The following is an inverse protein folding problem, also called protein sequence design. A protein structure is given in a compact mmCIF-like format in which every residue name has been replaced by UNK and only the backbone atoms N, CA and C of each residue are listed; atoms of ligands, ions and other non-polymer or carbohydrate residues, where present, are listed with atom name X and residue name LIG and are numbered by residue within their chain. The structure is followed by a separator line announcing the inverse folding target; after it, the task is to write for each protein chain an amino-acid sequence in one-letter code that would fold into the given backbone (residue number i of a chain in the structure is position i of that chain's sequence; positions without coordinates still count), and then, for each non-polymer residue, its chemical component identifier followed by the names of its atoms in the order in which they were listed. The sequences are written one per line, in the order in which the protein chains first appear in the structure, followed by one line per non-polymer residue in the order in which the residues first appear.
data_IF_517616037034
#
_entry.id   IF_517616037034
#
_cell.length_a   1.000
_cell.length_b   1.000
_cell.length_c   1.000
_cell.angle_alpha   90.00
_cell.angle_beta   90.00
_cell.angle_gamma   90.00
#
_symmetry.space_group_name_H-M   'P 1'
#
loop_
_entity.id
_entity.type
_entity.pdbx_description
1 polymer ?
#
# COMPACT_ATOMS: atom_id res chain seq x y z
N UNK A 1 -6.35 -4.94 -19.44
CA UNK A 1 -6.48 -6.59 -18.42
C UNK A 1 -7.37 -7.37 -18.88
N UNK A 2 -8.91 -7.13 -18.42
CA UNK A 2 -10.37 -7.63 -18.35
C UNK A 2 -10.00 -8.53 -19.64
N UNK A 3 -10.19 -8.38 -20.77
CA UNK A 3 -10.09 -8.59 -21.97
C UNK A 3 -9.38 -10.14 -22.45
N UNK A 4 -7.82 -9.53 -21.63
CA UNK A 4 -6.73 -11.00 -21.71
C UNK A 4 -7.48 -12.00 -21.05
N UNK A 5 -7.83 -11.56 -19.33
CA UNK A 5 -7.85 -12.79 -18.61
C UNK A 5 -9.16 -13.80 -18.77
N UNK A 6 -9.84 -12.85 -19.40
CA UNK A 6 -11.36 -13.95 -19.71
C UNK A 6 -11.44 -14.06 -21.23
N UNK A 7 -9.96 -14.60 -21.49
CA UNK A 7 -9.68 -14.94 -23.20
C UNK A 7 -9.55 -16.52 -23.36
N UNK A 8 -10.37 -17.11 -24.14
CA UNK A 8 -10.67 -18.67 -23.85
C UNK A 8 -9.25 -19.60 -23.77
N UNK A 9 -8.05 -18.74 -23.90
CA UNK A 9 -7.14 -19.66 -24.16
C UNK A 9 -6.43 -19.19 -22.66
N UNK A 10 -6.61 -18.16 -21.80
CA UNK A 10 -6.23 -18.12 -20.61
C UNK A 10 -6.79 -18.66 -19.55
N UNK A 11 -8.34 -18.70 -19.63
CA UNK A 11 -9.13 -19.34 -19.39
C UNK A 11 -8.80 -20.96 -18.79
N UNK A 12 -8.57 -21.69 -20.24
CA UNK A 12 -8.30 -23.13 -20.37
C UNK A 12 -6.61 -23.13 -19.68
N UNK A 13 -6.08 -22.09 -19.78
CA UNK A 13 -4.69 -22.18 -18.83
C UNK A 13 -5.02 -22.53 -17.83
N UNK A 14 -5.49 -22.13 -16.66
CA UNK A 14 -6.08 -21.81 -15.45
C UNK A 14 -7.11 -22.88 -15.03
N UNK A 15 -7.75 -23.45 -15.87
CA UNK A 15 -8.04 -24.65 -15.67
C UNK A 15 -9.92 -24.25 -14.96
N UNK A 16 -10.13 -22.90 -15.26
CA UNK A 16 -11.04 -22.32 -14.36
C UNK A 16 -12.13 -21.68 -15.64
N UNK A 17 -13.39 -22.02 -15.32
CA UNK A 17 -14.21 -21.64 -15.66
C UNK A 17 -14.92 -20.28 -15.40
N UNK A 18 -13.83 -19.70 -14.45
CA UNK A 18 -15.02 -17.94 -14.01
C UNK A 18 -14.80 -16.57 -14.96
N UNK A 19 -16.06 -16.05 -14.84
CA UNK A 19 -15.71 -14.54 -15.68
C UNK A 19 -14.74 -13.63 -14.46
N UNK A 20 -13.39 -13.00 -15.24
CA UNK A 20 -12.77 -12.41 -14.23
C UNK A 20 -13.10 -11.03 -14.13
N UNK A 21 -13.09 -10.31 -13.31
CA UNK A 21 -13.96 -8.81 -12.89
C UNK A 21 -12.06 -8.45 -11.89
N UNK A 22 -12.31 -7.03 -12.42
CA UNK A 22 -11.04 -5.85 -11.17
C UNK A 22 -11.55 -5.94 -10.18
N UNK A 23 -12.79 -5.88 -9.77
CA UNK A 23 -13.47 -5.97 -8.01
C UNK A 23 -14.74 -6.58 -7.67
N UNK A 24 -14.85 -7.01 -7.13
CA UNK A 24 -16.52 -7.24 -7.01
C UNK A 24 -17.22 -6.53 -5.69
N UNK A 25 -18.33 -5.82 -6.59
CA UNK A 25 -19.17 -5.04 -5.69
C UNK A 25 -19.53 -5.72 -4.57
N UNK A 26 -20.31 -6.84 -4.77
CA UNK A 26 -21.07 -8.09 -3.86
C UNK A 26 -19.90 -7.67 -2.31
N UNK A 27 -18.85 -8.43 -2.23
CA UNK A 27 -17.52 -8.12 -1.65
C UNK A 27 -17.65 -7.19 -0.73
N UNK A 28 -17.06 -5.65 -1.96
CA UNK A 28 -17.38 -4.65 -1.58
C UNK A 28 -18.52 -3.93 -0.67
N UNK A 29 -19.86 -4.28 -0.78
CA UNK A 29 -20.71 -3.75 -0.24
C UNK A 29 -20.37 -4.69 1.42
N UNK A 30 -20.14 -6.22 1.78
CA UNK A 30 -19.88 -6.65 2.59
C UNK A 30 -19.23 -6.37 3.62
N UNK A 31 -18.28 -5.48 3.08
CA UNK A 31 -17.21 -4.78 4.06
C UNK A 31 -17.29 -3.61 3.74
N UNK A 32 -18.72 -2.69 3.73
CA UNK A 32 -18.63 -1.12 3.53
C UNK A 32 -18.37 -0.47 5.04
N UNK A 33 -18.80 -1.42 6.00
CA UNK A 33 -18.90 -0.71 7.25
C UNK A 33 -17.59 -0.46 7.80
N UNK A 34 -16.49 -1.47 7.78
CA UNK A 34 -15.59 -1.87 7.98
C UNK A 34 -14.65 -0.79 7.60
N UNK A 35 -14.70 -0.12 6.16
CA UNK A 35 -13.83 0.63 6.13
C UNK A 35 -13.45 2.23 7.36
N UNK A 36 -14.45 2.53 7.59
CA UNK A 36 -14.60 3.21 9.57
C UNK A 36 -13.66 2.60 10.10
N UNK A 37 -13.01 1.32 10.16
CA UNK A 37 -12.69 0.41 11.69
C UNK A 37 -11.19 0.94 11.24
N UNK A 38 -10.63 1.51 12.48
CA UNK A 38 -9.68 1.74 13.32
C UNK A 38 -8.69 0.86 13.13
N UNK A 39 -7.91 0.25 12.35
CA UNK A 39 -6.91 -1.18 11.85
C UNK A 39 -5.43 -0.60 12.37
N UNK A 40 -5.00 0.75 12.51
CA UNK A 40 -3.76 0.77 12.22
C UNK A 40 -3.36 0.50 13.66
N UNK A 41 -3.96 0.14 14.48
CA UNK A 41 -3.65 -0.04 16.34
C UNK A 41 -2.90 -1.59 16.38
N UNK A 42 -2.88 -2.25 15.69
CA UNK A 42 -2.20 -3.49 15.25
C UNK A 42 -0.66 -3.12 15.35
N UNK A 43 -0.40 -1.75 14.41
CA UNK A 43 0.55 -1.91 14.37
C UNK A 43 2.12 -1.56 14.88
N UNK A 44 1.60 -1.11 16.69
CA UNK A 44 2.48 -0.90 17.27
C UNK A 44 3.11 -2.28 17.90
N UNK A 45 2.40 -3.34 17.70
CA UNK A 45 2.46 -4.60 18.49
C UNK A 45 3.31 -5.12 17.60
N UNK A 46 3.00 -5.21 15.89
CA UNK A 46 4.29 -5.61 14.91
C UNK A 46 5.61 -4.83 15.16
N UNK A 47 5.75 -3.67 15.41
CA UNK A 47 7.10 -3.25 15.40
C UNK A 47 7.81 -3.07 17.11
N UNK A 48 6.97 -3.38 17.92
CA UNK A 48 7.58 -3.97 19.33
C UNK A 48 7.94 -5.74 19.16
N UNK A 49 7.29 -6.72 18.60
CA UNK A 49 7.84 -7.90 17.61
C UNK A 49 9.24 -7.51 16.92
N UNK A 50 9.65 -6.44 16.48
CA UNK A 50 11.17 -5.71 15.74
C UNK A 50 10.48 -5.69 14.12
N UNK A 51 9.05 -6.14 13.86
CA UNK A 51 8.82 -6.25 11.89
C UNK A 51 9.12 -4.99 11.93
N UNK A 52 9.79 -4.91 10.66
CA UNK A 52 10.10 -3.18 9.59
C UNK A 52 8.91 -2.79 8.80
N UNK A 53 8.13 -1.63 9.09
CA UNK A 53 7.27 -1.30 8.24
C UNK A 53 7.42 -0.32 7.23
N UNK A 54 7.34 -0.54 5.98
CA UNK A 54 7.02 0.87 4.98
C UNK A 54 5.63 1.38 4.80
N UNK A 55 5.71 3.00 4.81
CA UNK A 55 4.31 3.20 4.96
C UNK A 55 5.11 3.93 3.73
N UNK A 56 4.17 3.91 2.43
CA UNK A 56 4.72 4.87 0.92
C UNK A 56 3.02 4.95 0.14
N UNK A 57 3.67 6.23 0.05
CA UNK A 57 2.14 7.14 -1.15
C UNK A 57 2.73 7.81 -1.75
N UNK A 58 1.86 7.82 -3.33
CA UNK A 58 2.21 8.93 -3.92
C UNK A 58 1.44 10.12 -3.53
N UNK A 59 2.34 11.26 -4.31
CA UNK A 59 1.74 13.08 -4.16
C UNK A 59 1.16 13.39 -4.13
N UNK A 60 0.19 12.38 -5.35
CA UNK A 60 -1.20 12.76 -6.11
C UNK A 60 -2.43 12.23 -5.79
N UNK A 61 -1.95 10.80 -4.60
CA UNK A 61 -3.47 10.44 -4.26
C UNK A 61 -4.14 10.82 -3.35
N UNK A 62 -5.09 11.48 -4.01
CA UNK A 62 -6.13 11.75 -3.08
C UNK A 62 -6.54 10.69 -1.91
N UNK A 63 -7.41 9.89 -2.36
CA UNK A 63 -7.81 8.63 -1.63
C UNK A 63 -7.14 8.01 -0.48
N UNK A 64 -5.80 7.97 -0.62
CA UNK A 64 -4.63 7.53 0.26
C UNK A 64 -3.72 8.43 0.77
N UNK A 65 -3.83 9.49 1.01
CA UNK A 65 -3.08 10.51 0.83
C UNK A 65 -1.29 10.24 1.54
N UNK A 66 -0.61 11.11 1.01
CA UNK A 66 0.79 10.79 1.72
C UNK A 66 0.44 11.88 2.95
N UNK A 67 0.29 12.78 3.31
CA UNK A 67 -0.29 13.78 4.23
C UNK A 67 -0.97 12.95 5.36
N UNK A 68 -2.16 12.49 5.47
CA UNK A 68 -2.55 11.92 6.00
C UNK A 68 -2.00 10.29 6.26
N UNK A 69 -1.18 10.03 5.91
CA UNK A 69 -0.91 8.41 6.32
C UNK A 69 0.15 9.36 7.02
N UNK A 70 1.25 10.11 7.15
CA UNK A 70 2.38 10.85 7.81
C UNK A 70 1.75 11.35 9.06
N UNK A 71 0.60 12.13 9.10
CA UNK A 71 -0.06 12.47 10.46
C UNK A 71 -0.71 11.17 11.40
N UNK A 72 -1.31 10.57 10.80
CA UNK A 72 -1.49 9.10 11.76
C UNK A 72 -0.12 8.36 12.17
N UNK A 73 0.38 8.05 11.27
CA UNK A 73 1.79 7.82 12.22
C UNK A 73 2.00 8.24 12.94
N UNK A 74 2.27 9.97 12.94
CA UNK A 74 3.55 10.62 13.63
C UNK A 74 2.39 10.47 15.22
N UNK A 75 1.43 10.44 15.23
CA UNK A 75 0.27 9.98 16.45
C UNK A 75 0.28 8.95 17.00
N UNK A 76 0.68 7.57 16.06
CA UNK A 76 0.99 6.25 16.35
C UNK A 76 1.96 5.60 17.99
N UNK A 77 1.55 5.34 19.07
CA UNK A 77 1.92 5.29 20.16
C UNK A 77 2.94 3.64 19.87
N UNK A 78 4.16 3.92 20.10
CA UNK A 78 4.92 3.18 20.00
C UNK A 78 6.42 3.33 20.67
N UNK A 79 7.32 2.29 20.81
CA UNK A 79 8.61 2.92 21.42
C UNK A 79 9.33 3.61 20.39
N UNK A 80 9.52 3.48 19.53
CA UNK A 80 10.51 4.46 18.51
C UNK A 80 9.56 5.41 18.24
N UNK A 81 8.57 6.15 18.51
CA UNK A 81 7.52 7.34 18.15
C UNK A 81 8.36 9.14 18.07
N UNK A 82 9.29 8.97 19.17
CA UNK A 82 9.92 10.05 19.33
C UNK A 82 11.01 10.33 18.51
N UNK A 83 11.68 9.13 17.89
CA UNK A 83 12.33 9.11 16.98
C UNK A 83 12.14 9.24 15.46
N UNK A 84 10.78 8.53 15.27
CA UNK A 84 9.86 8.96 13.85
C UNK A 84 9.55 10.49 13.59
N UNK A 85 8.99 11.16 14.88
CA UNK A 85 8.69 12.36 14.92
C UNK A 85 9.54 14.07 14.73
N UNK A 86 10.45 13.09 14.46
CA UNK A 86 12.02 13.93 14.67
C UNK A 86 12.40 13.70 13.15
N UNK A 87 12.15 12.39 12.37
CA UNK A 87 13.30 12.25 11.22
C UNK A 87 12.17 12.80 10.35
N UNK A 88 12.80 13.23 9.39
CA UNK A 88 12.45 13.72 8.11
C UNK A 88 11.93 12.60 7.50
N UNK A 89 10.49 12.66 6.62
CA UNK A 89 10.00 11.69 5.99
C UNK A 89 11.38 11.63 4.92
N UNK A 90 11.27 10.42 4.09
CA UNK A 90 12.19 10.18 2.36
C UNK A 90 11.37 10.42 1.63
N UNK A 91 12.08 10.91 1.20
CA UNK A 91 11.03 11.23 -0.61
C UNK A 91 11.72 10.67 -1.36
N UNK A 92 11.49 9.45 -2.45
CA UNK A 92 12.12 9.49 -4.01
C UNK A 92 11.73 10.78 -4.48
N UNK A 93 13.01 11.08 -5.65
CA UNK A 93 12.69 11.94 -6.82
C UNK A 93 12.05 11.87 -8.01
N UNK A 94 10.79 11.25 -7.83
CA UNK A 94 9.48 11.00 -8.35
C UNK A 94 8.80 11.58 -8.12
N UNK A 95 8.16 12.70 -8.70
CA UNK A 95 6.51 13.70 -8.19
C UNK A 95 5.79 13.48 -8.93
N UNK A 96 4.47 13.45 -8.84
CA UNK A 96 3.02 13.52 -9.23
C UNK A 96 2.58 12.05 -9.52
N UNK A 97 2.76 11.14 -8.58
CA UNK A 97 2.50 9.76 -8.75
C UNK A 97 1.45 9.96 -7.90
N UNK A 98 0.36 9.23 -8.29
CA UNK A 98 -1.29 8.83 -7.79
C UNK A 98 -1.02 7.29 -6.91
N UNK A 99 -2.46 7.04 -7.07
CA UNK A 99 -2.59 5.96 -6.02
C UNK A 99 -1.73 4.26 -6.65
N UNK A 100 -1.68 4.55 -7.74
CA UNK A 100 -0.97 3.22 -8.10
C UNK A 100 0.60 3.16 -8.47
N UNK A 101 1.33 3.64 -6.99
CA UNK A 101 2.82 4.18 -7.42
C UNK A 101 3.15 3.28 -8.18
N UNK A 102 3.75 2.01 -8.11
CA UNK A 102 4.38 0.72 -8.98
C UNK A 102 3.59 1.29 -10.67
N UNK A 103 2.58 1.50 -10.85
CA UNK A 103 2.35 1.80 -12.18
C UNK A 103 2.69 2.89 -12.99
N UNK A 104 3.37 3.71 -11.84
CA UNK A 104 3.60 5.24 -12.52
C UNK A 104 4.73 5.53 -12.54
N UNK A 105 5.51 4.95 -11.09
CA UNK A 105 6.88 5.34 -11.21
C UNK A 105 7.56 3.82 -10.99
N UNK A 106 7.72 2.86 -11.87
CA UNK A 106 7.92 1.70 -11.71
C UNK A 106 9.42 1.40 -11.30
N UNK A 107 10.43 2.32 -11.75
CA UNK A 107 11.54 2.12 -11.31
C UNK A 107 12.14 2.67 -9.83
N UNK A 108 11.02 3.63 -9.64
CA UNK A 108 10.99 4.20 -8.32
C UNK A 108 10.48 3.65 -7.41
N UNK A 109 9.11 2.54 -7.55
CA UNK A 109 8.91 1.86 -6.60
C UNK A 109 9.43 0.46 -6.48
N UNK A 110 10.57 0.01 -7.17
CA UNK A 110 11.75 -0.96 -7.53
C UNK A 110 12.64 -0.44 -6.34
N UNK A 111 13.25 0.57 -6.99
CA UNK A 111 14.28 0.65 -5.75
C UNK A 111 13.76 0.94 -4.31
N UNK A 112 13.06 1.83 -4.49
CA UNK A 112 12.18 1.94 -2.77
C UNK A 112 12.21 0.64 -2.35
N UNK A 113 11.50 -0.65 -3.26
CA UNK A 113 11.06 -2.20 -2.16
C UNK A 113 12.71 -2.73 -1.77
N UNK A 114 13.77 -2.37 -2.94
CA UNK A 114 15.10 -2.63 -3.05
C UNK A 114 15.85 -2.32 -1.84
N UNK A 115 15.48 -1.06 -1.13
CA UNK A 115 16.26 -0.19 -0.54
C UNK A 115 15.93 -0.38 1.12
N UNK A 116 14.44 -0.99 1.03
CA UNK A 116 13.75 -1.42 2.26
C UNK A 116 14.06 -2.71 2.61
N UNK A 117 13.84 -3.42 1.61
CA UNK A 117 14.53 -4.96 1.70
C UNK A 117 16.15 -5.18 2.17
N UNK A 118 16.75 -4.93 1.39
CA UNK A 118 18.20 -5.22 1.73
C UNK A 118 19.71 -3.86 1.90
N UNK A 119 18.49 -2.81 1.64
CA UNK A 119 19.56 -1.17 2.04
C UNK A 119 19.23 -0.92 3.44
N UNK A 120 18.39 -1.36 4.47
CA UNK A 120 17.88 -0.72 5.53
C UNK A 120 17.51 0.71 5.50
N UNK A 121 17.07 0.90 4.60
CA UNK A 121 15.59 2.00 4.52
C UNK A 121 15.00 2.14 5.77
#
# INVERSE_FOLDING_TARGET
VTAFLNSQTVRRFFGRDLVWQLASTEVYGEFEREMACNFHQILPDLLHEGLRILVFAGDRDLACNWMGSLAWMKELRWRGMIGFRKATPFEYEVYGIGHSVAMEAPQGALKMVDDFLYHNL
#
